data_IF_213702689919
#
_entry.id   IF_213702689919
#
_cell.length_a   1.000
_cell.length_b   1.000
_cell.length_c   1.000
_cell.angle_alpha   90.00
_cell.angle_beta   90.00
_cell.angle_gamma   90.00
#
_symmetry.space_group_name_H-M   'P 1'
#
loop_
_entity.id
_entity.type
_entity.pdbx_description
1 polymer ?
#
# COMPACT_ATOMS: atom_id res chain seq x y z
N UNK A 1 -11.01 -25.30 4.83
CA UNK A 1 -11.28 -25.04 6.25
C UNK A 1 -10.37 -23.52 6.38
N UNK A 2 -11.15 -22.68 7.22
CA UNK A 2 -11.72 -21.30 7.73
C UNK A 2 -10.16 -20.94 8.64
N UNK A 3 -9.18 -20.48 8.19
CA UNK A 3 -8.30 -19.94 8.85
C UNK A 3 -8.56 -18.88 9.84
N UNK A 4 -7.99 -18.84 10.96
CA UNK A 4 -8.22 -18.23 11.88
C UNK A 4 -7.83 -16.33 11.07
N UNK A 5 -8.65 -15.80 11.24
CA UNK A 5 -7.98 -14.23 11.14
C UNK A 5 -8.38 -13.16 11.71
N UNK A 6 -7.20 -12.49 12.13
CA UNK A 6 -7.45 -11.14 12.99
C UNK A 6 -7.20 -9.79 11.57
N UNK A 7 -7.68 -9.16 12.25
CA UNK A 7 -7.96 -7.39 11.22
C UNK A 7 -7.05 -6.46 12.36
N UNK A 8 -6.53 -5.57 11.61
CA UNK A 8 -5.94 -4.26 12.09
C UNK A 8 -6.13 -2.92 11.28
N UNK A 9 -6.67 -2.06 11.81
CA UNK A 9 -6.79 -1.17 11.01
C UNK A 9 -5.01 -0.54 10.57
N UNK A 10 -5.06 -0.10 9.39
CA UNK A 10 -3.78 0.65 8.83
C UNK A 10 -3.69 1.85 8.93
N UNK A 11 -4.62 2.42 9.41
CA UNK A 11 -4.88 3.89 9.89
C UNK A 11 -4.75 4.82 8.41
N UNK A 12 -4.29 4.16 7.30
CA UNK A 12 -3.95 4.71 6.13
C UNK A 12 -5.27 5.35 5.07
N UNK A 13 -5.57 6.45 4.95
CA UNK A 13 -6.96 6.90 4.22
C UNK A 13 -6.64 6.55 2.62
N UNK A 14 -7.87 6.46 1.92
CA UNK A 14 -8.11 5.68 0.55
C UNK A 14 -7.08 5.07 0.11
N UNK A 15 -6.82 3.56 0.98
CA UNK A 15 -6.06 2.69 0.29
C UNK A 15 -7.21 1.23 0.09
N UNK A 16 -6.73 0.66 -0.77
CA UNK A 16 -7.35 -0.86 -0.65
C UNK A 16 -6.09 -1.83 -0.77
N UNK A 17 -6.01 -3.03 0.41
CA UNK A 17 -4.74 -4.10 0.21
C UNK A 17 -5.15 -5.01 -1.05
N UNK A 18 -4.36 -5.15 -1.75
CA UNK A 18 -4.47 -6.13 -2.54
C UNK A 18 -3.79 -7.35 -2.51
N UNK A 19 -2.97 -7.63 -1.71
CA UNK A 19 -2.37 -9.22 -0.83
C UNK A 19 -1.48 -8.78 0.19
N UNK A 20 -1.91 -9.98 1.16
CA UNK A 20 -0.89 -9.59 2.41
C UNK A 20 -0.29 -11.09 2.15
N UNK A 21 1.46 -11.22 2.19
CA UNK A 21 2.35 -12.50 2.74
C UNK A 21 3.16 -12.15 3.87
N UNK A 22 3.47 -13.06 3.95
CA UNK A 22 4.63 -13.24 4.85
C UNK A 22 6.04 -13.83 4.41
N UNK A 23 6.55 -13.22 4.06
CA UNK A 23 7.99 -13.51 3.29
C UNK A 23 9.00 -14.64 3.87
N UNK A 24 9.86 -15.41 3.38
CA UNK A 24 10.97 -16.38 3.59
C UNK A 24 11.92 -15.77 5.37
N UNK A 25 12.31 -14.57 5.43
CA UNK A 25 12.22 -13.99 6.41
C UNK A 25 11.74 -13.98 7.74
N UNK A 26 10.22 -13.98 7.20
CA UNK A 26 9.01 -13.39 8.54
C UNK A 26 8.50 -12.49 8.03
N UNK A 27 8.41 -11.96 7.61
CA UNK A 27 8.78 -9.96 7.23
C UNK A 27 6.95 -9.81 6.80
N UNK A 28 6.16 -9.20 7.01
CA UNK A 28 4.55 -9.10 6.61
C UNK A 28 4.84 -8.25 5.64
N UNK A 29 4.32 -8.68 3.98
CA UNK A 29 4.52 -7.80 2.84
C UNK A 29 2.99 -7.27 2.88
N UNK A 30 2.38 -6.09 2.93
CA UNK A 30 1.42 -5.88 2.77
C UNK A 30 1.17 -4.91 1.42
N UNK A 31 0.65 -5.93 0.72
CA UNK A 31 0.55 -4.78 -0.78
C UNK A 31 -0.77 -4.01 -0.99
N UNK A 32 -0.70 -2.71 -1.13
CA UNK A 32 -1.61 -2.06 -1.56
C UNK A 32 -2.00 -1.23 -2.78
N UNK A 33 -2.67 -0.62 -3.18
CA UNK A 33 -3.40 0.63 -3.95
C UNK A 33 -4.06 1.63 -3.47
N UNK A 34 -3.61 2.85 -3.63
CA UNK A 34 -4.11 3.85 -3.59
C UNK A 34 -5.80 3.46 -4.31
N UNK A 35 -6.68 4.90 -3.73
CA UNK A 35 -7.97 4.50 -4.30
C UNK A 35 -8.68 5.74 -4.93
N UNK A 36 -7.72 7.07 -5.04
CA UNK A 36 -7.74 8.06 -5.35
C UNK A 36 -7.37 7.39 -6.96
N UNK A 37 -8.32 8.59 -7.60
CA UNK A 37 -8.49 8.69 -8.53
C UNK A 37 -7.66 10.00 -9.68
N UNK A 38 -7.57 10.68 -8.88
CA UNK A 38 -6.30 12.21 -8.63
C UNK A 38 -5.98 12.68 -8.07
N UNK A 39 -5.05 13.23 -8.15
CA UNK A 39 -4.04 13.95 -7.42
C UNK A 39 -3.79 15.41 -7.67
N UNK A 40 -2.88 16.55 -7.27
CA UNK A 40 -2.69 17.82 -7.38
C UNK A 40 -1.16 17.70 -8.39
N UNK A 41 -1.31 18.11 -8.83
CA UNK A 41 -0.13 18.86 -9.61
C UNK A 41 0.76 19.58 -8.17
N UNK A 42 1.91 18.92 -8.48
CA UNK A 42 2.91 19.29 -7.01
C UNK A 42 3.71 21.14 -7.78
N UNK A 43 3.66 21.53 -8.73
CA UNK A 43 3.95 22.81 -9.51
C UNK A 43 3.12 23.64 -9.35
N UNK A 44 1.77 23.22 -9.83
CA UNK A 44 0.69 24.50 -10.21
C UNK A 44 -0.81 24.08 -9.14
N UNK A 45 -0.52 23.18 -8.73
CA UNK A 45 -2.13 22.71 -8.11
C UNK A 45 -2.84 22.41 -8.18
N UNK A 46 -3.17 22.20 -9.79
CA UNK A 46 -4.54 21.85 -10.21
C UNK A 46 -4.47 20.56 -10.04
N UNK A 47 -5.79 19.99 -10.35
CA UNK A 47 -6.17 18.50 -10.07
C UNK A 47 -5.69 17.99 -11.70
N UNK A 48 -5.07 16.34 -11.28
CA UNK A 48 -4.76 15.72 -12.29
C UNK A 48 -5.04 14.81 -12.13
N UNK A 49 -6.02 14.03 -13.36
CA UNK A 49 -6.88 13.11 -13.17
C UNK A 49 -6.48 11.87 -13.75
N UNK A 50 -5.57 12.15 -15.06
CA UNK A 50 -5.14 11.58 -16.23
C UNK A 50 -3.67 10.32 -16.11
N UNK A 51 -4.00 9.14 -15.96
CA UNK A 51 -3.33 8.15 -16.42
C UNK A 51 -2.88 7.47 -17.28
N UNK A 52 -1.49 7.56 -16.98
CA UNK A 52 -0.16 7.14 -18.04
C UNK A 52 -0.07 5.65 -17.32
N UNK A 53 0.24 5.51 -16.47
CA UNK A 53 0.84 3.93 -15.95
C UNK A 53 0.90 4.02 -14.89
N UNK A 54 1.64 2.86 -14.07
CA UNK A 54 2.19 2.64 -13.15
C UNK A 54 3.74 2.92 -12.80
N UNK A 55 4.21 3.72 -11.83
CA UNK A 55 5.60 3.48 -11.44
C UNK A 55 6.31 2.44 -11.33
N UNK A 56 7.53 1.95 -10.86
CA UNK A 56 8.03 1.25 -10.32
C UNK A 56 7.16 0.49 -8.73
N UNK A 57 7.84 -0.46 -8.01
CA UNK A 57 7.82 -0.49 -6.93
C UNK A 57 8.00 0.02 -5.59
N UNK A 58 7.20 0.50 -4.90
CA UNK A 58 7.90 0.77 -3.51
C UNK A 58 8.37 0.36 -2.53
N UNK A 59 8.92 -0.38 -1.62
CA UNK A 59 8.54 -0.74 -0.65
C UNK A 59 9.40 0.46 0.41
N UNK A 60 8.08 0.62 1.36
CA UNK A 60 8.29 1.40 2.53
C UNK A 60 8.42 0.31 3.84
N UNK A 61 8.70 0.93 5.17
CA UNK A 61 8.61 0.08 6.42
C UNK A 61 7.38 0.72 7.37
N UNK A 62 6.79 0.05 7.85
CA UNK A 62 5.58 0.30 8.30
C UNK A 62 6.42 -0.12 9.86
N UNK A 63 4.80 0.15 10.37
CA UNK A 63 4.61 -0.37 12.00
C UNK A 63 4.71 -1.94 12.04
N UNK A 64 5.82 -2.32 13.25
CA UNK A 64 5.89 -3.92 13.22
C UNK A 64 4.31 -4.49 13.66
N UNK A 65 3.80 -5.45 12.89
CA UNK A 65 2.27 -6.15 12.95
C UNK A 65 2.59 -7.62 13.49
N UNK A 66 1.99 -7.81 15.13
CA UNK A 66 2.24 -9.03 15.80
C UNK A 66 4.17 -9.18 16.20
N UNK A 67 4.83 -8.11 16.18
CA UNK A 67 6.47 -8.53 16.35
C UNK A 67 7.13 -8.74 15.34
N UNK A 68 6.35 -8.51 14.20
CA UNK A 68 7.17 -8.78 12.73
C UNK A 68 7.30 -7.25 12.18
N UNK A 69 8.56 -7.34 11.46
CA UNK A 69 8.70 -6.18 10.50
C UNK A 69 8.02 -6.62 9.49
N UNK A 70 7.39 -4.91 9.31
CA UNK A 70 6.42 -5.23 8.54
C UNK A 70 6.79 -3.82 7.27
N UNK A 71 6.34 -4.06 5.78
CA UNK A 71 6.58 -3.82 5.05
C UNK A 71 5.23 -2.97 3.90
N UNK A 72 5.02 -2.06 3.35
CA UNK A 72 3.80 -2.11 2.47
C UNK A 72 4.54 -1.66 1.34
N UNK A 73 4.08 -2.40 0.32
CA UNK A 73 4.32 -2.51 -1.13
C UNK A 73 3.28 -1.65 -2.10
N UNK A 74 3.67 -0.61 -3.00
CA UNK A 74 2.81 0.03 -3.71
C UNK A 74 3.79 0.46 -4.75
N UNK A 75 2.44 0.99 -6.08
CA UNK A 75 2.88 1.18 -7.09
C UNK A 75 2.15 2.63 -7.38
N UNK A 76 3.05 3.94 -7.57
CA UNK A 76 2.35 5.07 -7.59
C UNK A 76 2.01 4.94 -9.24
N UNK A 77 0.55 5.57 -9.16
CA UNK A 77 0.20 6.41 -10.51
C UNK A 77 0.85 7.14 -10.99
N UNK A 78 0.77 7.14 -12.09
CA UNK A 78 1.90 8.32 -13.12
C UNK A 78 1.03 8.60 -14.20
#
# INVERSE_FOLDING_TARGET
MSKAQVSIPLEIPDVRILKTEINQRGDLIITVESTRTETHCRKCGQPISKFHGHDSWVTARYLPVFGRATYLRYRPRR
#
